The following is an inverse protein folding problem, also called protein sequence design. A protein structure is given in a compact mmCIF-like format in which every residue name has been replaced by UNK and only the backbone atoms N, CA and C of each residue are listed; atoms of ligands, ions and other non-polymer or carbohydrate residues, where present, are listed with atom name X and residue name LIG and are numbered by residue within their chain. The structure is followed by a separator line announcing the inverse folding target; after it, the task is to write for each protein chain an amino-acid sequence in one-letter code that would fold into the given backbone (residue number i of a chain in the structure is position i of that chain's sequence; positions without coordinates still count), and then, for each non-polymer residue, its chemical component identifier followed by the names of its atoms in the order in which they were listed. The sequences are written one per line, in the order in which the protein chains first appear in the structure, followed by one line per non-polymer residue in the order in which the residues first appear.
data_IF_276065124574
#
_entry.id   IF_276065124574
#
_cell.length_a   1.000
_cell.length_b   1.000
_cell.length_c   1.000
_cell.angle_alpha   90.00
_cell.angle_beta   90.00
_cell.angle_gamma   90.00
#
_symmetry.space_group_name_H-M   'P 1'
#
loop_
_entity.id
_entity.type
_entity.pdbx_description
1 polymer ?
#
# COMPACT_ATOMS: atom_id res chain seq x y z
N UNK A 1 -13.80 -11.08 -3.00
CA UNK A 1 -13.56 -11.36 -1.58
C UNK A 1 -14.78 -10.67 -0.94
N UNK A 2 -15.09 -11.42 0.12
CA UNK A 2 -15.45 -10.82 1.93
C UNK A 2 -14.36 -10.10 2.29
N UNK A 3 -14.80 -8.83 2.47
CA UNK A 3 -13.66 -8.06 3.34
C UNK A 3 -14.40 -7.83 4.51
N UNK A 4 -13.39 -9.08 5.71
CA UNK A 4 -13.40 -8.58 7.25
C UNK A 4 -13.73 -7.29 7.82
N UNK A 5 -14.80 -7.29 8.41
CA UNK A 5 -14.94 -5.95 10.03
C UNK A 5 -13.40 -5.46 10.19
N UNK A 6 -13.06 -4.18 9.97
CA UNK A 6 -11.26 -4.03 10.87
C UNK A 6 -10.31 -3.85 9.67
N UNK A 7 -10.59 -4.70 8.55
CA UNK A 7 -9.47 -4.61 7.48
C UNK A 7 -8.93 -3.38 6.78
N UNK A 8 -7.19 -3.40 7.04
CA UNK A 8 -7.18 -2.55 6.16
C UNK A 8 -6.63 -2.62 4.94
N UNK A 9 -7.18 -1.81 4.32
CA UNK A 9 -6.85 -1.96 2.52
C UNK A 9 -5.94 -0.77 1.98
N UNK A 10 -4.44 -1.22 1.85
CA UNK A 10 -3.26 -0.43 1.60
C UNK A 10 -3.47 -0.38 0.17
N UNK A 11 -3.94 0.89 -0.74
CA UNK A 11 -3.36 1.22 -1.96
C UNK A 11 -2.11 1.99 -2.10
N UNK A 12 -0.91 1.17 -2.95
CA UNK A 12 0.42 2.02 -3.28
C UNK A 12 0.40 1.55 -4.80
N UNK A 13 0.99 3.04 -5.08
CA UNK A 13 1.27 2.91 -6.51
C UNK A 13 2.74 3.48 -6.13
N UNK A 14 3.50 3.88 -7.10
CA UNK A 14 4.97 4.38 -7.49
C UNK A 14 5.14 5.82 -6.70
N UNK A 15 4.07 6.95 -6.82
CA UNK A 15 4.13 7.88 -5.63
C UNK A 15 3.06 8.05 -4.69
N UNK A 16 2.36 7.20 -4.28
CA UNK A 16 0.86 7.45 -3.57
C UNK A 16 0.79 6.50 -2.93
N UNK A 17 0.67 6.78 -1.44
CA UNK A 17 -0.01 5.97 -0.58
C UNK A 17 -1.09 6.08 0.45
N UNK A 18 -2.00 5.48 -0.16
CA UNK A 18 -3.59 5.81 0.55
C UNK A 18 -3.95 4.11 1.33
N UNK A 19 -4.45 4.47 2.18
CA UNK A 19 -4.98 3.54 3.77
C UNK A 19 -6.71 4.09 4.13
N UNK A 20 -7.20 2.43 3.83
CA UNK A 20 -8.23 2.56 4.08
C UNK A 20 -8.92 1.56 5.02
N UNK A 21 -9.81 1.79 6.22
CA UNK A 21 -10.11 0.53 7.36
C UNK A 21 -11.51 0.59 6.80
N UNK A 22 -11.66 -1.06 6.34
CA UNK A 22 -13.50 -1.50 6.21
C UNK A 22 -13.80 -0.92 8.09
N UNK A 23 -14.85 0.18 8.16
CA UNK A 23 -15.46 0.36 9.16
C UNK A 23 -17.08 -0.10 9.32
N UNK A 24 -17.39 -0.82 8.35
CA UNK A 24 -18.18 -1.30 8.03
C UNK A 24 -18.60 -2.58 8.28
N UNK A 25 -19.54 -3.78 7.87
CA UNK A 25 -19.80 -5.22 8.33
C UNK A 25 -19.31 -6.18 7.08
N UNK A 26 -19.00 -7.50 7.11
CA UNK A 26 -18.90 -8.49 6.16
C UNK A 26 -19.84 -8.27 4.83
N UNK A 27 -21.04 -7.82 5.41
CA UNK A 27 -22.09 -8.03 4.05
C UNK A 27 -22.61 -6.59 3.46
N UNK A 28 -21.68 -5.65 3.73
CA UNK A 28 -21.95 -3.89 3.28
C UNK A 28 -20.37 -3.53 4.04
N UNK A 29 -19.38 -3.37 3.23
CA UNK A 29 -17.70 -2.93 3.47
C UNK A 29 -18.20 -1.42 3.36
N UNK A 30 -17.50 -0.66 4.33
CA UNK A 30 -17.58 0.46 4.16
C UNK A 30 -15.87 1.26 4.88
N UNK A 31 -15.60 1.59 3.44
CA UNK A 31 -13.92 1.81 3.71
C UNK A 31 -14.14 3.46 3.98
N UNK A 32 -13.72 3.66 4.94
CA UNK A 32 -13.10 4.59 5.76
C UNK A 32 -11.39 5.42 5.48
N UNK A 33 -11.02 6.62 4.83
CA UNK A 33 -9.97 6.85 4.62
C UNK A 33 -9.22 7.18 6.22
N UNK A 34 -8.19 6.60 6.13
CA UNK A 34 -7.26 7.06 7.24
C UNK A 34 -6.10 7.54 7.45
N UNK A 35 -5.28 8.66 7.53
CA UNK A 35 -4.28 9.06 7.99
C UNK A 35 -3.01 8.20 7.47
N UNK A 36 -3.00 8.35 6.15
CA UNK A 36 -1.50 7.58 5.95
C UNK A 36 -0.15 8.72 6.28
N UNK A 37 0.62 7.68 6.61
CA UNK A 37 1.69 8.44 7.34
C UNK A 37 2.56 9.14 6.39
N UNK A 38 3.34 9.94 6.37
CA UNK A 38 4.45 11.00 4.84
C UNK A 38 5.46 9.77 5.22
N UNK A 39 5.70 8.98 3.54
CA UNK A 39 6.52 8.02 3.62
C UNK A 39 7.78 8.67 3.68
N UNK A 40 8.86 9.36 4.56
CA UNK A 40 10.21 9.95 4.18
C UNK A 40 10.96 8.52 3.42
N UNK A 41 10.68 9.25 2.09
CA UNK A 41 12.03 8.27 0.88
C UNK A 41 13.14 8.90 1.31
N UNK A 42 13.45 9.71 2.20
CA UNK A 42 14.72 9.97 2.92
C UNK A 42 15.76 9.40 2.96
N UNK A 43 15.85 8.12 3.36
CA UNK A 43 16.76 7.35 3.48
C UNK A 43 17.47 7.14 2.01
N UNK A 44 18.22 8.20 1.40
CA UNK A 44 19.27 8.57 0.32
C UNK A 44 20.72 8.00 0.97
N UNK A 45 20.54 6.84 1.03
CA UNK A 45 22.38 5.84 0.88
C UNK A 45 22.96 7.56 -0.18
N UNK A 46 23.60 8.21 0.38
CA UNK A 46 25.18 8.82 0.35
C UNK A 46 24.86 9.25 -0.92
N UNK A 47 24.31 10.81 -1.74
CA UNK A 47 24.51 11.35 -2.63
C UNK A 47 23.61 12.76 -2.53
N UNK A 48 24.72 14.08 -2.61
CA UNK A 48 23.80 15.48 -2.49
C UNK A 48 23.05 15.85 -3.46
N UNK A 49 21.84 16.15 -3.21
CA UNK A 49 21.46 16.92 -4.35
C UNK A 49 21.25 17.15 -5.86
N UNK A 50 20.49 16.09 -6.14
CA UNK A 50 19.98 16.17 -7.65
C UNK A 50 18.46 16.00 -7.82
N UNK A 51 17.83 17.37 -8.07
CA UNK A 51 16.51 17.89 -8.89
C UNK A 51 16.15 16.50 -9.45
N UNK A 52 14.77 16.58 -9.25
CA UNK A 52 13.65 15.50 -9.96
C UNK A 52 13.37 16.36 -11.36
N UNK A 53 14.19 16.02 -12.73
CA UNK A 53 14.22 16.63 -13.95
C UNK A 53 13.71 15.74 -14.37
N UNK A 54 12.74 15.98 -14.93
CA UNK A 54 11.94 14.97 -16.00
C UNK A 54 12.66 14.56 -17.26
N UNK A 55 13.94 14.54 -17.48
CA UNK A 55 14.99 13.48 -18.20
C UNK A 55 15.97 12.41 -17.70
N UNK A 56 15.36 11.86 -16.71
CA UNK A 56 16.34 10.61 -15.98
C UNK A 56 15.47 9.65 -15.27
N UNK A 57 14.51 9.10 -16.65
CA UNK A 57 13.72 7.50 -16.43
C UNK A 57 14.13 6.51 -15.04
N UNK A 58 15.86 6.62 -14.76
CA UNK A 58 16.29 5.85 -14.04
C UNK A 58 16.12 6.55 -12.82
N UNK A 59 15.94 7.60 -12.20
CA UNK A 59 15.87 8.10 -11.33
C UNK A 59 14.31 8.10 -10.60
N UNK A 60 13.51 8.28 -11.79
CA UNK A 60 11.95 7.98 -11.39
C UNK A 60 11.58 6.68 -10.88
N UNK A 61 12.29 6.02 -11.60
CA UNK A 61 12.56 4.19 -11.06
C UNK A 61 12.75 3.77 -9.50
N UNK A 62 13.78 4.28 -9.19
CA UNK A 62 15.28 4.19 -8.07
C UNK A 62 13.78 4.93 -6.96
N UNK A 63 13.13 5.99 -7.14
CA UNK A 63 12.16 6.66 -6.26
C UNK A 63 11.01 6.24 -6.15
N UNK A 64 10.56 5.48 -7.06
CA UNK A 64 9.50 4.32 -6.96
C UNK A 64 9.16 2.98 -6.20
N UNK A 65 10.43 2.95 -6.37
CA UNK A 65 10.83 1.46 -5.86
C UNK A 65 11.29 1.55 -4.05
N UNK A 66 12.15 2.37 -3.60
CA UNK A 66 11.89 3.21 -2.87
C UNK A 66 10.52 3.42 -1.91
N UNK A 67 9.96 4.14 -2.65
CA UNK A 67 7.96 4.08 -2.07
C UNK A 67 7.86 3.09 -1.82
N UNK A 68 7.99 2.02 -2.43
CA UNK A 68 7.24 0.42 -2.60
C UNK A 68 7.84 -0.01 -1.07
N UNK A 69 9.25 -0.10 -0.69
CA UNK A 69 9.81 -0.14 0.00
C UNK A 69 9.37 0.68 1.30
N UNK A 70 9.24 1.70 1.53
CA UNK A 70 9.17 2.82 2.77
C UNK A 70 7.60 2.09 3.48
N UNK A 71 6.79 1.88 1.88
CA UNK A 71 5.35 1.64 2.62
C UNK A 71 5.17 0.22 2.84
N UNK A 72 6.31 -0.80 2.66
CA UNK A 72 5.79 -1.91 2.94
C UNK A 72 6.59 -1.95 4.30
N UNK A 73 7.77 -1.45 5.01
CA UNK A 73 8.54 -1.46 5.95
C UNK A 73 7.34 -1.03 6.98
N UNK A 74 6.67 0.46 6.85
CA UNK A 74 5.67 0.98 7.39
C UNK A 74 4.41 -0.06 7.77
N UNK A 75 3.69 -0.52 7.13
CA UNK A 75 3.04 -1.74 6.75
C UNK A 75 3.54 -2.92 8.06
N UNK A 76 4.24 -3.74 7.59
CA UNK A 76 5.32 -4.42 8.16
C UNK A 76 5.35 -4.01 10.03
N UNK A 77 5.88 -2.80 10.11
CA UNK A 77 5.68 -2.36 11.64
C UNK A 77 4.50 -1.95 12.04
N UNK A 78 3.12 -1.50 11.16
CA UNK A 78 1.88 -1.59 12.01
C UNK A 78 1.03 -2.97 12.07
N UNK A 79 1.99 -4.17 11.41
CA UNK A 79 1.05 -5.25 11.73
C UNK A 79 1.87 -6.12 12.76
N UNK A 80 3.34 -6.07 12.78
CA UNK A 80 4.51 -6.35 14.14
C UNK A 80 3.82 -5.83 15.26
N UNK A 81 2.93 -4.28 15.46
CA UNK A 81 2.46 -3.40 16.37
C UNK A 81 1.56 -4.06 16.73
N UNK A 82 0.52 -4.90 15.92
CA UNK A 82 -0.69 -5.62 16.17
C UNK A 82 -1.92 -4.39 15.94
N UNK A 83 -1.58 -3.25 15.15
CA UNK A 83 -2.75 -2.17 15.00
C UNK A 83 -3.33 -2.64 13.71
N UNK A 84 -2.81 -3.63 12.77
CA UNK A 84 -3.22 -4.08 11.65
C UNK A 84 -3.06 -5.55 11.77
N UNK A 85 -4.22 -6.22 12.13
CA UNK A 85 -4.71 -7.77 11.91
C UNK A 85 -4.97 -8.37 10.25
N UNK A 86 -5.40 -7.93 9.73
CA UNK A 86 -6.00 -8.15 8.63
C UNK A 86 -5.67 -7.14 7.68
N UNK A 87 -4.79 -7.16 6.32
CA UNK A 87 -4.69 -6.26 5.30
C UNK A 87 -4.77 -6.95 4.14
N UNK A 88 -4.95 -6.10 3.12
CA UNK A 88 -5.09 -6.04 2.09
C UNK A 88 -4.21 -5.66 1.43
N UNK A 89 -3.66 -5.61 0.64
CA UNK A 89 -2.56 -4.40 -0.66
C UNK A 89 -3.10 -4.31 -1.70
N UNK A 90 -3.41 -3.27 -2.29
CA UNK A 90 -4.02 -3.05 -3.66
C UNK A 90 -2.66 -2.49 -4.47
N UNK A 91 -1.92 -2.53 -5.34
CA UNK A 91 -0.62 -2.02 -6.01
C UNK A 91 -0.95 -2.35 -7.59
N UNK A 92 -0.02 -1.77 -8.27
CA UNK A 92 0.79 -1.76 -9.51
C UNK A 92 1.67 -3.41 -9.58
N UNK A 93 1.33 -4.36 -10.73
CA UNK A 93 2.00 -5.43 -10.52
C UNK A 93 3.43 -5.21 -10.45
N UNK A 94 4.45 -3.91 -10.75
CA UNK A 94 5.70 -3.65 -10.53
C UNK A 94 5.68 -3.24 -9.27
N UNK A 95 5.22 -2.13 -8.56
CA UNK A 95 5.12 -2.21 -7.13
C UNK A 95 4.83 -3.23 -6.19
N UNK A 96 3.88 -4.22 -6.44
CA UNK A 96 3.63 -5.39 -5.94
C UNK A 96 5.10 -6.29 -5.91
N UNK A 97 5.42 -6.35 -6.82
CA UNK A 97 6.50 -7.22 -7.03
C UNK A 97 7.49 -6.86 -6.40
N UNK A 98 7.72 -5.23 -6.12
CA UNK A 98 8.76 -5.16 -5.69
C UNK A 98 8.19 -5.43 -3.58
N UNK A 99 7.54 -4.67 -3.01
CA UNK A 99 6.87 -4.65 -2.19
C UNK A 99 7.12 -6.57 -1.61
N UNK A 100 6.62 -7.23 -2.38
CA UNK A 100 6.98 -9.08 -2.10
C UNK A 100 8.43 -9.39 -1.37
N UNK A 101 9.23 -8.47 -1.75
CA UNK A 101 10.83 -8.62 -1.31
C UNK A 101 10.68 -8.12 0.09
N UNK A 102 10.43 -6.82 0.38
CA UNK A 102 10.10 -7.06 2.19
C UNK A 102 9.09 -7.12 2.85
N UNK A 103 8.25 -8.38 2.47
CA UNK A 103 7.22 -8.36 3.58
C UNK A 103 8.26 -9.04 4.30
N UNK A 104 7.51 -8.60 5.63
CA UNK A 104 7.83 -9.28 6.83
C UNK A 104 7.16 -10.75 7.06
N UNK A 105 7.54 -11.62 7.30
CA UNK A 105 6.70 -13.14 7.76
C UNK A 105 5.43 -12.77 8.69
N UNK A 106 5.10 -12.04 9.59
CA UNK A 106 3.73 -11.56 10.16
C UNK A 106 3.11 -10.50 8.93
N UNK A 107 3.35 -9.57 8.19
CA UNK A 107 2.24 -9.18 7.21
C UNK A 107 2.06 -10.46 6.61
N UNK A 108 2.66 -11.05 5.84
CA UNK A 108 2.10 -12.53 4.93
C UNK A 108 1.03 -13.27 5.73
N UNK A 109 1.42 -13.36 7.06
CA UNK A 109 0.53 -13.39 7.67
C UNK A 109 -1.20 -12.93 8.22
N UNK A 110 -0.99 -11.84 8.08
CA UNK A 110 -2.30 -10.74 8.29
C UNK A 110 -2.75 -10.27 6.82
N UNK A 111 -1.58 -10.44 5.58
CA UNK A 111 -2.73 -10.16 4.69
C UNK A 111 -3.64 -11.67 4.33
N UNK A 112 -4.71 -11.07 3.75
CA UNK A 112 -5.83 -11.40 3.28
C UNK A 112 -6.12 -11.56 1.65
N UNK A 113 -5.43 -10.90 1.10
CA UNK A 113 -5.66 -10.70 -0.20
C UNK A 113 -3.99 -9.73 -0.48
N UNK A 114 -3.57 -9.86 -2.07
CA UNK A 114 -2.94 -8.96 -2.48
C UNK A 114 -3.49 -8.87 -4.08
N UNK A 115 -3.40 -7.86 -4.81
CA UNK A 115 -4.12 -7.33 -5.66
C UNK A 115 -3.25 -6.44 -6.52
N UNK A 116 -2.89 -6.96 -7.82
CA UNK A 116 -1.82 -6.33 -8.71
C UNK A 116 -2.87 -5.43 -9.36
N UNK A 117 -3.79 -4.41 -9.15
CA UNK A 117 -4.52 -3.40 -9.60
C UNK A 117 -4.23 -2.11 -9.04
N UNK A 118 -3.98 -1.26 -10.02
CA UNK A 118 -4.18 0.27 -9.74
C UNK A 118 -5.70 0.69 -9.23
N UNK A 119 -5.99 0.76 -8.46
CA UNK A 119 -7.10 1.83 -7.75
C UNK A 119 -7.28 2.75 -6.92
N UNK A 120 -5.83 3.34 -7.42
CA UNK A 120 -5.89 4.83 -6.11
C UNK A 120 -6.63 5.80 -6.81
N UNK A 121 -7.37 6.53 -5.61
CA UNK A 121 -8.15 7.14 -6.29
C UNK A 121 -9.19 7.13 -6.90
N UNK A 122 -9.86 6.34 -6.97
CA UNK A 122 -11.40 5.14 -6.88
C UNK A 122 -12.53 5.56 -5.66
N UNK A 123 -13.47 5.94 -5.70
CA UNK A 123 -14.35 6.30 -4.60
C UNK A 123 -14.33 4.88 -4.16
N UNK A 124 -14.61 5.08 -2.70
CA UNK A 124 -14.64 4.19 -1.83
C UNK A 124 -16.27 3.23 -2.49
N UNK A 125 -16.93 2.92 -2.99
CA UNK A 125 -17.93 2.18 -3.10
C UNK A 125 -17.13 1.39 -4.50
N UNK A 126 -16.63 2.07 -5.53
CA UNK A 126 -16.05 1.31 -6.51
C UNK A 126 -14.96 0.30 -6.01
N UNK A 127 -13.98 1.00 -5.16
CA UNK A 127 -12.65 0.08 -4.50
C UNK A 127 -13.52 -1.11 -3.68
N UNK A 128 -14.56 -0.97 -3.02
CA UNK A 128 -15.31 -2.34 -2.60
C UNK A 128 -15.68 -2.85 -3.26
N UNK A 129 -16.32 -2.57 -4.57
CA UNK A 129 -16.59 -3.26 -6.02
C UNK A 129 -15.51 -4.32 -5.91
N UNK A 130 -14.68 -3.43 -6.57
CA UNK A 130 -13.32 -4.02 -6.85
C UNK A 130 -12.43 -5.55 -6.03
N UNK A 131 -12.68 -4.57 -4.93
CA UNK A 131 -12.19 -5.71 -3.91
C UNK A 131 -12.87 -6.99 -3.56
N UNK A 132 -14.63 -7.10 -4.06
CA UNK A 132 -15.43 -7.80 -3.64
C UNK A 132 -15.66 -9.23 -4.96
N UNK A 133 -15.14 -8.40 -6.77
CA UNK A 133 -15.14 -9.19 -7.37
C UNK A 133 -13.88 -9.55 -7.95
N UNK A 134 -12.73 -9.65 -6.88
CA UNK A 134 -11.28 -10.25 -6.91
C UNK A 134 -11.56 -11.25 -6.18
#
# INVERSE_FOLDING_TARGET
MQLPHGAVVALIDGKHFELHRNSGDEASPVLSSIPTPNLDESNKGGGAGRDSSSANPTGHQIDEDAHAAAATEWLNQQVLGHKIEKLVIVASPRTLGEMRLHYHKQLEVALVADLSKDLIGTSGPDLVAALQAA
#
